data_IF_210173110209
#
_entry.id   IF_210173110209
#
_cell.length_a   1.000
_cell.length_b   1.000
_cell.length_c   1.000
_cell.angle_alpha   90.00
_cell.angle_beta   90.00
_cell.angle_gamma   90.00
#
_symmetry.space_group_name_H-M   'P 1'
#
loop_
_entity.id
_entity.type
_entity.pdbx_description
1 polymer ?
#
# COMPACT_ATOMS: atom_id res chain seq x y z
N UNK A 1 13.72 -16.38 -13.51
CA UNK A 1 12.88 -16.63 -12.97
C UNK A 1 12.03 -14.72 -12.13
N UNK A 2 11.62 -13.75 -13.44
CA UNK A 2 11.41 -12.16 -12.83
C UNK A 2 10.23 -12.51 -11.61
N UNK A 3 10.41 -11.91 -10.69
CA UNK A 3 8.93 -11.32 -10.06
C UNK A 3 8.22 -10.84 -10.26
N UNK A 4 6.68 -11.58 -10.51
CA UNK A 4 5.57 -10.77 -10.78
C UNK A 4 5.12 -9.46 -9.93
N UNK A 5 5.46 -8.08 -10.82
CA UNK A 5 4.96 -7.13 -10.25
C UNK A 5 3.14 -6.57 -10.29
N UNK A 6 2.87 -6.66 -9.74
CA UNK A 6 1.30 -6.49 -9.74
C UNK A 6 0.41 -5.28 -9.14
N UNK A 7 0.24 -4.12 -9.92
CA UNK A 7 -0.10 -2.61 -9.58
C UNK A 7 -1.92 -3.06 -9.22
N UNK A 8 -2.24 -2.05 -8.57
CA UNK A 8 -3.36 -1.61 -8.34
C UNK A 8 -3.66 -0.37 -7.79
N UNK A 9 -4.98 0.21 -7.73
CA UNK A 9 -5.47 1.14 -6.41
C UNK A 9 -6.25 0.84 -6.06
N UNK A 10 -6.57 1.33 -4.62
CA UNK A 10 -7.61 1.26 -3.85
C UNK A 10 -7.88 2.11 -2.97
N UNK A 11 -9.17 2.26 -2.59
CA UNK A 11 -9.80 3.21 -1.15
C UNK A 11 -9.93 2.77 -0.40
N UNK A 12 -9.29 2.72 1.18
CA UNK A 12 -9.27 2.33 1.92
C UNK A 12 -10.17 3.49 3.65
N UNK A 13 -11.16 2.79 3.93
CA UNK A 13 -11.60 3.40 4.92
C UNK A 13 -10.27 2.99 6.61
N UNK A 14 -9.66 4.19 6.76
CA UNK A 14 -9.13 3.85 7.76
C UNK A 14 -10.14 4.54 9.25
N UNK A 15 -10.71 3.90 10.23
CA UNK A 15 -11.24 4.28 11.57
C UNK A 15 -11.24 5.79 11.80
N UNK A 16 -9.45 6.17 12.01
CA UNK A 16 -9.20 7.70 12.28
C UNK A 16 -9.08 8.91 11.17
N UNK A 17 -8.23 8.44 10.30
CA UNK A 17 -7.92 8.72 8.89
C UNK A 17 -8.80 9.11 7.73
N UNK A 18 -9.94 8.89 7.88
CA UNK A 18 -11.21 8.89 6.99
C UNK A 18 -10.57 7.67 5.77
N UNK A 19 -10.85 7.77 4.45
CA UNK A 19 -10.60 7.29 3.26
C UNK A 19 -9.45 7.95 2.60
N UNK A 20 -8.81 6.95 2.70
CA UNK A 20 -7.34 6.81 2.39
C UNK A 20 -7.53 5.89 0.26
N UNK A 21 -6.81 6.61 -0.53
CA UNK A 21 -6.10 6.35 -1.67
C UNK A 21 -4.85 6.10 -1.66
N UNK A 22 -4.98 4.93 -1.72
CA UNK A 22 -3.71 4.03 -2.26
C UNK A 22 -3.42 3.24 -3.14
N UNK A 23 -2.06 3.42 -4.03
CA UNK A 23 -1.56 2.49 -5.28
C UNK A 23 -0.88 1.32 -4.51
N UNK A 24 -1.47 0.56 -4.67
CA UNK A 24 -1.00 -1.00 -4.41
C UNK A 24 -0.14 -1.75 -5.17
N UNK A 25 0.94 -2.25 -4.65
CA UNK A 25 1.86 -3.48 -5.91
C UNK A 25 2.14 -4.72 -4.44
N UNK A 26 1.80 -5.93 -5.40
CA UNK A 26 2.20 -7.25 -5.07
C UNK A 26 3.48 -7.85 -5.39
N UNK A 27 4.25 -8.29 -4.36
CA UNK A 27 5.79 -8.87 -4.90
C UNK A 27 5.42 -10.08 -4.18
N UNK A 28 5.87 -11.16 -5.17
CA UNK A 28 6.44 -12.64 -4.68
C UNK A 28 7.59 -12.37 -4.81
N UNK A 29 8.06 -12.82 -3.16
CA UNK A 29 9.62 -12.88 -3.09
C UNK A 29 10.10 -14.38 -3.56
N UNK A 30 11.13 -14.35 -3.80
CA UNK A 30 11.98 -15.67 -4.51
C UNK A 30 12.06 -16.61 -3.53
N UNK A 31 12.67 -16.59 -2.22
CA UNK A 31 12.85 -17.41 -0.84
C UNK A 31 12.19 -17.68 -0.74
N UNK A 32 10.55 -17.32 -0.63
CA UNK A 32 9.19 -17.92 -0.18
C UNK A 32 8.05 -17.37 -0.71
N UNK A 33 8.36 -18.22 -2.12
CA UNK A 33 7.23 -18.01 -3.10
C UNK A 33 5.02 -18.19 -2.81
N UNK A 34 5.31 -18.99 -1.42
CA UNK A 34 4.38 -18.86 -0.71
C UNK A 34 3.77 -17.49 -0.10
N UNK A 35 4.52 -16.23 0.11
CA UNK A 35 4.09 -15.36 0.67
C UNK A 35 3.81 -14.05 -0.40
N UNK A 36 3.49 -13.03 0.19
CA UNK A 36 3.09 -11.97 -0.73
C UNK A 36 3.43 -10.82 -0.29
N UNK A 37 4.01 -9.83 -0.62
CA UNK A 37 4.61 -8.77 0.26
C UNK A 37 3.72 -7.43 -0.44
N UNK A 38 2.69 -6.72 0.53
CA UNK A 38 2.01 -5.63 -0.54
C UNK A 38 2.56 -4.23 0.22
N UNK A 39 2.88 -3.68 -0.96
CA UNK A 39 3.53 -2.36 -0.81
C UNK A 39 2.81 -1.10 -1.08
N UNK A 40 1.81 -0.25 -0.10
CA UNK A 40 0.98 0.77 -0.42
C UNK A 40 1.54 1.73 -0.13
N UNK A 41 1.33 3.03 -1.40
CA UNK A 41 1.53 4.17 -1.21
C UNK A 41 0.11 5.31 -1.49
N UNK A 42 0.55 6.59 -0.84
CA UNK A 42 -0.40 7.58 -0.94
C UNK A 42 -0.81 7.62 -2.58
N UNK A 43 -1.61 7.47 -3.43
CA UNK A 43 -2.51 7.68 -4.39
C UNK A 43 -2.42 9.36 -4.52
N UNK A 44 -2.46 10.41 -3.56
CA UNK A 44 -2.58 11.45 -3.70
C UNK A 44 -2.00 12.63 -2.39
N UNK A 45 -1.90 13.47 -2.76
CA UNK A 45 -1.32 14.05 -0.94
C UNK A 45 -1.73 14.60 -0.10
N UNK A 46 -3.29 14.26 -0.03
CA UNK A 46 -4.48 14.66 0.79
C UNK A 46 -3.90 13.01 1.88
N UNK A 47 -4.21 11.64 1.40
CA UNK A 47 -3.55 10.64 1.74
C UNK A 47 -2.24 10.76 2.10
N UNK A 48 -1.46 10.66 1.38
CA UNK A 48 -0.11 11.02 2.47
C UNK A 48 0.04 11.91 3.40
N UNK A 49 -0.88 13.07 3.51
CA UNK A 49 -0.63 13.93 4.80
C UNK A 49 -1.36 13.13 6.21
N UNK A 50 -2.05 12.11 5.79
CA UNK A 50 -2.79 11.52 6.72
C UNK A 50 -2.46 10.34 6.84
N UNK A 51 -1.31 9.65 6.04
CA UNK A 51 -0.69 8.71 6.53
C UNK A 51 0.36 9.03 7.42
N UNK A 52 1.24 10.14 7.09
CA UNK A 52 2.44 10.98 7.99
C UNK A 52 1.50 10.82 9.26
N UNK A 53 0.63 11.75 9.61
CA UNK A 53 -0.18 11.70 10.75
C UNK A 53 -0.36 10.01 11.58
N UNK A 54 -0.54 9.31 10.84
CA UNK A 54 -0.74 8.13 11.38
C UNK A 54 0.66 7.50 11.88
N UNK A 55 1.46 7.86 11.08
CA UNK A 55 3.32 7.14 11.30
C UNK A 55 3.77 8.28 12.51
N UNK A 56 3.44 8.88 12.73
CA UNK A 56 4.24 10.15 13.99
C UNK A 56 3.53 9.46 15.12
N UNK A 57 3.05 8.49 15.48
CA UNK A 57 1.64 7.95 16.63
C UNK A 57 2.95 6.99 17.09
#
# INVERSE_FOLDING_TARGET
MAGGRRPGQQAVHHPEAGVLALHFEVLVPLQAPDQRLMLCRAADDETQAALDRLCAR
#
